data_IF_319772194886
#
_entry.id   IF_319772194886
#
_cell.length_a   1.000
_cell.length_b   1.000
_cell.length_c   1.000
_cell.angle_alpha   90.00
_cell.angle_beta   90.00
_cell.angle_gamma   90.00
#
_symmetry.space_group_name_H-M   'P 1'
#
loop_
_entity.id
_entity.type
_entity.pdbx_description
1 polymer ?
#
# COMPACT_ATOMS: atom_id res chain seq x y z
N UNK A 1 -1.55 34.83 -24.79
CA UNK A 1 -0.56 34.59 -23.98
C UNK A 1 -0.72 32.98 -23.70
N UNK A 2 0.12 32.11 -24.63
CA UNK A 2 0.35 30.54 -24.80
C UNK A 2 0.97 30.18 -23.08
N UNK A 3 0.12 29.51 -22.61
CA UNK A 3 0.96 29.02 -21.04
C UNK A 3 1.49 27.65 -21.35
N UNK A 4 2.36 26.99 -22.17
CA UNK A 4 3.05 26.07 -21.79
C UNK A 4 2.46 24.20 -21.17
N UNK A 5 2.07 23.94 -22.16
CA UNK A 5 1.95 22.51 -21.53
C UNK A 5 2.89 21.65 -21.74
N UNK A 6 4.18 21.79 -21.21
CA UNK A 6 4.74 20.72 -21.01
C UNK A 6 4.44 19.10 -20.64
N UNK A 7 4.40 18.52 -21.57
CA UNK A 7 3.75 17.17 -21.41
C UNK A 7 5.38 16.13 -21.10
N UNK A 8 5.38 16.31 -19.49
CA UNK A 8 6.05 15.43 -19.25
C UNK A 8 4.75 14.23 -18.69
N UNK A 9 5.31 13.02 -18.72
CA UNK A 9 4.07 11.57 -18.91
C UNK A 9 3.06 12.26 -17.54
N UNK A 10 2.16 11.85 -17.94
CA UNK A 10 1.20 11.99 -17.16
C UNK A 10 0.95 11.50 -15.39
N UNK A 11 1.65 11.97 -14.73
CA UNK A 11 2.16 11.58 -13.58
C UNK A 11 1.01 11.94 -12.58
N UNK A 12 0.26 11.62 -11.16
CA UNK A 12 -0.15 12.28 -10.04
C UNK A 12 0.28 11.78 -8.98
N UNK A 13 0.33 13.40 -8.24
CA UNK A 13 0.80 12.91 -6.73
C UNK A 13 0.20 13.36 -5.62
N UNK A 14 0.27 12.25 -5.38
CA UNK A 14 -0.66 12.26 -3.73
C UNK A 14 -0.20 12.10 -2.50
N UNK A 15 -0.30 13.39 -1.48
CA UNK A 15 0.70 13.40 -0.11
C UNK A 15 -0.66 12.01 0.98
N UNK A 16 0.68 11.23 1.65
CA UNK A 16 -0.16 10.58 2.34
C UNK A 16 0.82 11.10 3.99
N UNK A 17 -0.28 11.58 5.21
CA UNK A 17 -0.24 11.76 6.58
C UNK A 17 -0.07 9.98 6.66
N UNK A 18 1.27 9.86 7.71
CA UNK A 18 1.67 8.51 8.43
C UNK A 18 1.64 8.61 10.04
N UNK A 19 1.29 9.82 10.30
CA UNK A 19 0.78 10.03 11.32
C UNK A 19 1.89 10.05 12.81
N UNK A 20 3.23 8.94 12.11
CA UNK A 20 3.86 9.18 13.20
C UNK A 20 5.66 8.89 12.30
N UNK A 21 5.95 8.92 11.46
CA UNK A 21 7.37 9.37 10.11
C UNK A 21 6.48 10.43 9.48
N UNK A 22 5.83 11.68 9.82
CA UNK A 22 5.93 12.41 9.03
C UNK A 22 5.02 12.44 7.74
N UNK A 23 4.93 13.03 6.36
CA UNK A 23 4.20 13.35 5.19
C UNK A 23 4.92 12.37 4.32
N UNK A 24 4.50 11.40 3.29
CA UNK A 24 4.95 11.17 2.04
C UNK A 24 4.31 11.19 0.70
N UNK A 25 4.82 11.25 -0.02
CA UNK A 25 4.60 11.34 -1.52
C UNK A 25 4.34 10.27 -1.80
N UNK A 26 2.90 10.07 -2.77
CA UNK A 26 2.93 8.91 -3.35
C UNK A 26 3.06 9.53 -5.07
N UNK A 27 3.95 9.26 -6.38
CA UNK A 27 4.05 9.76 -7.19
C UNK A 27 3.50 8.13 -8.37
N UNK A 28 2.40 8.68 -9.17
CA UNK A 28 1.75 7.36 -9.71
C UNK A 28 2.14 8.07 -11.72
N UNK A 29 2.31 6.51 -11.97
CA UNK A 29 2.60 6.44 -13.46
C UNK A 29 2.16 5.27 -13.55
N UNK A 30 1.73 5.37 -15.19
CA UNK A 30 1.11 3.99 -15.22
C UNK A 30 1.75 2.69 -15.12
N UNK A 31 3.27 2.71 -14.92
CA UNK A 31 3.97 1.44 -14.95
C UNK A 31 4.60 1.53 -13.60
N UNK A 32 4.72 2.96 -12.62
CA UNK A 32 5.25 2.81 -11.54
C UNK A 32 4.33 3.53 -10.80
N UNK A 33 4.90 2.97 -9.21
CA UNK A 33 4.90 3.90 -8.05
C UNK A 33 5.61 4.43 -7.21
N UNK A 34 5.94 5.52 -7.05
CA UNK A 34 7.15 6.03 -6.30
C UNK A 34 6.65 6.58 -4.89
N UNK A 35 6.97 6.12 -3.98
CA UNK A 35 6.90 6.86 -2.32
C UNK A 35 8.14 7.38 -2.12
N UNK A 36 8.22 8.51 -0.95
CA UNK A 36 9.39 9.25 -0.84
C UNK A 36 8.75 10.10 0.69
N UNK A 37 9.78 10.44 1.81
CA UNK A 37 8.97 11.36 2.49
C UNK A 37 9.54 12.60 2.39
N UNK A 38 8.62 13.16 2.89
CA UNK A 38 8.64 14.64 2.32
C UNK A 38 10.01 15.45 3.58
N UNK A 39 10.26 15.19 4.26
CA UNK A 39 10.81 15.53 5.40
C UNK A 39 12.07 14.22 6.12
N UNK A 40 13.09 14.40 6.98
CA UNK A 40 13.93 13.88 7.23
C UNK A 40 15.03 13.11 5.98
N UNK A 41 15.75 12.26 6.24
CA UNK A 41 16.66 11.93 5.68
C UNK A 41 15.85 10.89 4.39
N UNK A 42 16.74 11.27 2.93
CA UNK A 42 16.07 11.10 2.22
C UNK A 42 15.34 9.53 1.95
N UNK A 43 14.94 8.59 1.57
CA UNK A 43 14.48 7.54 1.79
C UNK A 43 13.10 7.25 0.60
N UNK A 44 13.08 6.87 -0.57
CA UNK A 44 12.15 6.22 -1.28
C UNK A 44 12.09 4.92 -1.95
N UNK A 45 10.91 4.23 -2.03
CA UNK A 45 10.75 3.00 -2.70
C UNK A 45 9.73 3.22 -3.90
N UNK A 46 10.37 1.81 -4.92
CA UNK A 46 9.59 2.37 -5.97
C UNK A 46 8.93 0.69 -6.02
N UNK A 47 8.03 0.74 -6.90
CA UNK A 47 7.29 -0.63 -7.30
C UNK A 47 7.13 -0.64 -8.77
N UNK A 48 7.40 -0.84 -9.69
CA UNK A 48 7.32 -0.64 -10.77
C UNK A 48 6.78 -2.09 -11.63
N UNK A 49 6.20 -2.28 -12.95
CA UNK A 49 5.68 -3.35 -13.60
C UNK A 49 6.42 -3.23 -14.89
N UNK A 50 7.05 -4.46 -15.14
CA UNK A 50 8.17 -4.22 -16.03
C UNK A 50 7.44 -5.33 -17.72
N UNK A 51 5.77 -5.50 -17.56
CA UNK A 51 5.41 -6.24 -18.45
C UNK A 51 4.20 -6.16 -18.70
N UNK A 52 3.72 -6.72 -19.39
CA UNK A 52 1.62 -6.10 -19.96
C UNK A 52 0.99 -6.28 -18.78
N UNK A 53 0.07 -5.19 -18.86
CA UNK A 53 -1.19 -5.30 -17.86
C UNK A 53 -2.07 -6.28 -18.11
N UNK A 54 -2.22 -7.08 -16.73
CA UNK A 54 -3.00 -7.97 -16.84
C UNK A 54 -4.25 -8.05 -16.03
N UNK A 55 -3.94 -6.94 -15.03
CA UNK A 55 -5.66 -6.51 -14.64
C UNK A 55 -5.49 -4.98 -14.54
N UNK A 56 -6.61 -4.88 -14.57
CA UNK A 56 -7.12 -3.41 -14.73
C UNK A 56 -8.09 -3.04 -13.40
N UNK A 57 -8.02 -4.06 -12.59
CA UNK A 57 -8.39 -3.85 -11.01
C UNK A 57 -7.12 -3.84 -9.87
N UNK A 58 -5.88 -3.59 -10.55
CA UNK A 58 -5.02 -3.58 -9.66
C UNK A 58 -4.07 -2.43 -9.80
N UNK A 59 -3.69 -1.57 -9.35
CA UNK A 59 -3.62 -0.07 -9.35
C UNK A 59 -2.01 -0.07 -10.49
N UNK A 60 -1.33 -1.38 -9.77
CA UNK A 60 0.31 -1.57 -10.49
C UNK A 60 -0.29 -2.22 -12.00
N UNK A 61 -1.23 -2.51 -11.92
CA UNK A 61 -1.83 -3.45 -13.60
C UNK A 61 -1.50 -5.02 -13.20
N UNK A 62 -0.87 -5.48 -12.67
CA UNK A 62 -0.32 -7.16 -12.25
C UNK A 62 -0.61 -7.76 -10.90
N UNK A 63 -0.70 -8.61 -10.56
CA UNK A 63 -0.39 -9.36 -9.59
C UNK A 63 0.72 -10.73 -9.28
N UNK A 64 1.23 -10.60 -10.46
CA UNK A 64 2.07 -11.53 -11.08
C UNK A 64 3.74 -11.43 -10.99
N UNK A 65 4.56 -11.68 -9.92
CA UNK A 65 5.95 -11.18 -9.47
C UNK A 65 6.78 -10.99 -10.35
N UNK A 66 6.69 -12.19 -11.14
CA UNK A 66 7.88 -11.93 -11.99
C UNK A 66 7.46 -10.79 -13.49
N UNK A 67 6.10 -9.57 -13.37
CA UNK A 67 6.23 -8.75 -13.46
C UNK A 67 6.67 -7.56 -13.56
N UNK A 68 7.13 -7.69 -11.90
CA UNK A 68 7.23 -6.62 -10.85
C UNK A 68 8.93 -6.07 -10.79
N UNK A 69 9.43 -5.32 -10.50
CA UNK A 69 10.19 -4.79 -9.62
C UNK A 69 9.95 -3.93 -8.91
N UNK A 70 10.42 -4.46 -7.69
CA UNK A 70 10.54 -3.01 -6.18
C UNK A 70 12.05 -2.98 -5.46
N UNK A 71 12.15 -1.78 -4.93
CA UNK A 71 12.98 -1.01 -4.53
C UNK A 71 13.23 -0.26 -3.70
N UNK A 72 13.70 -0.45 -2.27
CA UNK A 72 14.17 0.49 -1.32
C UNK A 72 15.30 1.54 -1.51
N UNK A 73 15.94 2.75 -1.86
CA UNK A 73 16.78 3.10 -1.88
C UNK A 73 17.74 2.68 -2.88
N UNK A 74 17.24 1.98 -3.93
CA UNK A 74 18.20 1.20 -4.79
C UNK A 74 17.86 -0.41 -4.53
N UNK A 75 18.38 -0.78 -3.27
CA UNK A 75 18.00 -2.28 -2.53
C UNK A 75 16.59 -3.06 -3.40
N UNK A 76 17.08 -3.96 -3.30
CA UNK A 76 16.13 -4.78 -3.99
C UNK A 76 14.48 -5.07 -2.94
N UNK A 77 13.58 -5.18 -2.80
CA UNK A 77 12.71 -5.51 -2.77
C UNK A 77 11.63 -6.93 -3.32
N UNK A 78 11.28 -7.99 -2.76
CA UNK A 78 11.15 -9.02 -3.42
C UNK A 78 9.27 -9.26 -2.91
N UNK A 79 8.54 -9.35 -3.63
CA UNK A 79 7.23 -9.01 -3.55
C UNK A 79 6.35 -10.18 -4.01
N UNK A 80 6.12 -11.48 -3.07
CA UNK A 80 5.18 -12.33 -3.35
C UNK A 80 3.68 -12.08 -3.34
N UNK A 81 2.81 -11.77 -4.14
CA UNK A 81 1.26 -11.55 -4.14
C UNK A 81 0.89 -12.73 -4.13
N UNK A 82 -0.40 -12.97 -3.41
CA UNK A 82 -0.74 -14.71 -3.13
C UNK A 82 -2.21 -14.41 -3.10
N UNK A 83 -3.09 -15.47 -2.94
CA UNK A 83 -4.57 -15.42 -2.33
C UNK A 83 -3.99 -15.14 -0.67
N UNK A 84 -4.84 -14.43 -0.29
CA UNK A 84 -5.53 -14.25 1.26
C UNK A 84 -6.93 -15.33 1.21
N UNK A 85 -7.30 -15.52 2.47
CA UNK A 85 -8.27 -16.66 2.43
C UNK A 85 -9.56 -16.20 3.13
N UNK A 86 -9.87 -14.65 3.06
CA UNK A 86 -10.82 -14.00 3.84
C UNK A 86 -12.31 -14.06 3.31
N UNK A 87 -11.72 -14.16 1.99
CA UNK A 87 -13.17 -13.94 0.74
C UNK A 87 -12.54 -14.09 -0.23
N UNK A 88 -13.55 -14.37 -1.05
CA UNK A 88 -12.88 -14.76 -3.02
C UNK A 88 -12.75 -13.16 -3.17
N UNK A 89 -11.06 -13.53 -3.74
CA UNK A 89 -10.39 -12.43 -4.44
C UNK A 89 -9.61 -11.29 -3.56
N UNK A 90 -9.83 -11.84 -2.30
CA UNK A 90 -8.49 -11.55 -1.06
C UNK A 90 -7.60 -11.82 -1.44
N UNK A 91 -6.91 -10.86 -1.31
CA UNK A 91 -4.87 -11.16 -1.71
C UNK A 91 -4.55 -10.83 -0.58
N UNK A 92 -2.82 -11.55 -0.67
CA UNK A 92 -1.83 -10.81 0.27
C UNK A 92 -0.85 -10.46 -0.75
N UNK A 93 0.16 -9.71 0.00
CA UNK A 93 1.49 -9.51 -0.51
C UNK A 93 2.36 -9.97 0.48
N UNK A 94 3.41 -10.92 0.65
CA UNK A 94 4.49 -11.04 1.34
C UNK A 94 5.76 -10.08 0.35
N UNK A 95 6.59 -9.43 1.88
CA UNK A 95 7.70 -8.36 0.94
C UNK A 95 8.90 -8.73 2.01
N UNK A 96 9.73 -8.72 1.54
CA UNK A 96 11.10 -8.95 1.74
C UNK A 96 12.14 -8.15 1.36
N UNK A 97 13.03 -7.61 2.20
CA UNK A 97 14.03 -6.22 1.91
C UNK A 97 15.09 -6.32 2.70
N UNK A 98 16.34 -6.82 2.80
CA UNK A 98 17.38 -6.98 3.90
C UNK A 98 16.74 -8.21 4.76
N UNK A 99 17.36 -8.19 5.43
CA UNK A 99 16.50 -8.70 6.93
C UNK A 99 14.93 -8.99 7.18
N UNK A 100 14.21 -8.07 6.64
CA UNK A 100 12.72 -7.57 6.99
C UNK A 100 12.18 -8.51 6.30
N UNK A 101 10.98 -8.79 7.10
CA UNK A 101 10.01 -10.10 6.60
C UNK A 101 8.59 -8.98 6.65
N UNK A 102 7.62 -8.73 5.62
CA UNK A 102 6.37 -8.23 6.07
C UNK A 102 5.31 -8.95 5.25
N UNK A 103 4.36 -8.63 5.40
CA UNK A 103 3.12 -9.09 4.82
C UNK A 103 1.67 -8.07 5.04
N UNK A 104 1.45 -7.65 3.51
CA UNK A 104 0.13 -6.57 3.44
C UNK A 104 -1.10 -7.50 3.26
N UNK A 105 -1.93 -7.86 4.04
CA UNK A 105 -3.20 -8.49 3.97
C UNK A 105 -3.99 -8.46 3.84
N UNK A 106 -5.38 -8.67 3.26
CA UNK A 106 -6.97 -8.24 3.64
C UNK A 106 -7.65 -8.77 4.98
N UNK A 107 -7.85 -7.31 5.75
CA UNK A 107 -8.19 -7.88 6.99
C UNK A 107 -10.21 -7.95 6.54
N UNK A 108 -10.25 -7.03 5.50
CA UNK A 108 -12.01 -6.91 5.14
C UNK A 108 -11.85 -6.66 4.05
N UNK A 109 -13.22 -5.71 3.71
CA UNK A 109 -13.36 -5.42 2.18
C UNK A 109 -12.59 -4.12 1.82
N UNK A 110 -12.27 -3.21 2.26
CA UNK A 110 -11.51 -2.21 2.23
C UNK A 110 -9.99 -2.06 2.88
N UNK A 111 -9.52 -2.60 3.87
CA UNK A 111 -8.87 -2.79 4.69
C UNK A 111 -7.85 -3.58 4.43
N UNK A 112 -6.19 -3.43 4.66
CA UNK A 112 -5.18 -4.52 4.83
C UNK A 112 -4.62 -4.49 6.16
N UNK A 113 -4.44 -5.56 6.51
CA UNK A 113 -3.15 -5.49 7.45
C UNK A 113 -1.76 -5.22 7.43
N UNK A 114 -1.17 -4.49 7.80
CA UNK A 114 0.31 -4.49 7.55
C UNK A 114 1.20 -5.36 8.64
N UNK A 115 1.84 -6.34 8.51
CA UNK A 115 2.12 -7.49 9.22
C UNK A 115 3.77 -7.64 9.86
N UNK A 116 4.45 -7.34 10.86
CA UNK A 116 5.79 -7.69 11.06
C UNK A 116 5.66 -9.39 11.29
N UNK A 117 6.39 -9.53 9.63
CA UNK A 117 6.58 -10.91 9.54
C UNK A 117 5.36 -11.56 8.25
N UNK A 118 5.56 -12.83 8.04
CA UNK A 118 4.88 -13.91 7.00
C UNK A 118 3.65 -14.17 7.44
N UNK A 119 2.95 -14.07 8.77
CA UNK A 119 1.76 -14.71 8.76
C UNK A 119 1.43 -13.89 10.25
N UNK A 120 -0.14 -14.17 10.18
CA UNK A 120 -0.99 -13.08 11.95
C UNK A 120 0.07 -14.15 12.97
N UNK A 121 0.33 -13.48 13.72
CA UNK A 121 0.74 -14.06 15.39
C UNK A 121 -0.26 -13.58 16.75
N UNK A 122 -1.11 -12.47 16.17
CA UNK A 122 -2.12 -11.75 17.18
C UNK A 122 -1.61 -10.91 17.78
N UNK A 123 -0.14 -10.48 17.71
CA UNK A 123 0.48 -9.55 18.36
C UNK A 123 1.65 -9.04 17.42
N UNK A 124 1.86 -9.02 16.06
CA UNK A 124 2.98 -8.79 15.45
C UNK A 124 1.94 -7.31 14.02
N UNK A 125 1.17 -6.72 14.12
CA UNK A 125 0.07 -6.38 13.76
C UNK A 125 0.83 -4.25 13.60
N UNK A 126 1.36 -4.29 12.54
CA UNK A 126 1.81 -2.85 13.05
C UNK A 126 0.36 -1.63 12.66
N UNK A 127 -0.50 -2.00 11.90
CA UNK A 127 -1.25 -1.37 11.29
C UNK A 127 -2.36 -1.54 10.47
N UNK A 128 -2.99 -0.92 10.26
CA UNK A 128 -3.98 -1.32 9.04
C UNK A 128 -4.30 0.05 7.88
N UNK A 129 -4.07 -0.19 6.66
CA UNK A 129 -4.21 0.39 5.55
C UNK A 129 -5.54 0.92 4.74
N UNK A 130 -5.46 1.73 4.18
CA UNK A 130 -6.73 1.33 3.67
C UNK A 130 -6.67 2.39 2.20
N UNK A 131 -7.10 2.39 1.45
CA UNK A 131 -6.71 2.98 -0.11
C UNK A 131 -8.04 3.74 -0.12
N UNK A 132 -7.68 5.19 -0.32
CA UNK A 132 -8.63 6.58 -0.51
C UNK A 132 -9.00 6.87 -1.81
N UNK A 133 -10.03 7.05 -2.37
CA UNK A 133 -10.50 8.36 -3.39
C UNK A 133 -9.42 8.81 -4.02
N UNK A 134 -8.90 9.16 -5.02
CA UNK A 134 -7.89 9.63 -5.97
C UNK A 134 -6.41 9.22 -5.48
N UNK A 135 -6.41 7.62 -5.01
CA UNK A 135 -5.32 7.14 -4.57
C UNK A 135 -4.17 7.34 -3.60
N UNK A 136 -4.53 7.68 -2.43
CA UNK A 136 -4.01 8.07 -1.05
C UNK A 136 -4.19 6.74 -0.25
N UNK A 137 -3.59 6.60 0.88
CA UNK A 137 -3.54 5.25 1.23
C UNK A 137 -3.69 6.10 3.16
N UNK A 138 -5.09 5.89 3.42
CA UNK A 138 -5.32 6.25 5.11
C UNK A 138 -3.81 5.03 5.84
N UNK A 139 -3.47 5.31 6.86
CA UNK A 139 -2.75 4.24 7.77
C UNK A 139 -3.44 4.30 9.23
N UNK A 140 -3.51 3.85 10.03
CA UNK A 140 -4.10 3.90 11.53
C UNK A 140 -2.71 2.63 11.94
N UNK A 141 -1.96 3.11 12.93
CA UNK A 141 -0.92 2.29 13.39
C UNK A 141 -1.90 1.37 14.67
N UNK A 142 -1.57 0.31 14.96
CA UNK A 142 -2.17 -0.38 16.21
C UNK A 142 -1.81 0.06 17.44
N UNK A 143 -2.65 0.32 18.08
CA UNK A 143 -2.48 1.14 20.02
C UNK A 143 -2.73 -0.30 20.45
N UNK A 144 -2.09 -0.27 21.97
CA UNK A 144 -1.94 -0.85 22.92
C UNK A 144 -3.40 -1.42 23.41
N UNK A 145 -3.65 -2.86 22.99
CA UNK A 145 -4.90 -3.61 23.78
C UNK A 145 -4.74 -4.51 24.68
N UNK A 146 -5.98 -4.96 25.34
CA UNK A 146 -6.14 -6.17 26.52
C UNK A 146 -6.48 -7.43 25.24
N UNK A 147 -5.59 -8.26 25.81
CA UNK A 147 -6.22 -10.14 25.35
C UNK A 147 -5.95 -10.15 26.96
N UNK A 148 -6.76 -11.60 27.40
CA UNK A 148 -7.21 -11.96 28.63
C UNK A 148 -5.73 -12.12 29.54
N UNK A 149 -5.73 -11.80 30.45
CA UNK A 149 -4.29 -11.05 31.83
C UNK A 149 -3.57 -10.50 31.24
N UNK A 150 -2.97 -10.11 29.75
CA UNK A 150 -2.21 -9.36 28.90
C UNK A 150 -2.64 -8.26 28.40
N UNK A 151 -1.75 -7.13 28.43
CA UNK A 151 -1.84 -6.29 27.60
C UNK A 151 -0.24 -6.83 26.24
N UNK A 152 -0.95 -6.36 25.89
CA UNK A 152 -0.20 -6.21 24.08
C UNK A 152 0.11 -4.86 23.33
N UNK A 153 1.81 -4.68 23.61
CA UNK A 153 2.17 -3.79 22.97
C UNK A 153 2.18 -4.12 21.36
N UNK A 154 1.64 -3.13 20.63
CA UNK A 154 2.30 -3.96 19.20
C UNK A 154 3.51 -3.61 18.92
N UNK A 155 4.25 -3.87 17.74
CA UNK A 155 5.36 -2.97 17.17
C UNK A 155 5.13 -2.13 16.71
N UNK A 156 6.36 -1.04 16.71
CA UNK A 156 5.77 -0.06 15.86
C UNK A 156 6.91 0.01 14.65
N UNK A 157 6.54 -0.11 13.41
CA UNK A 157 7.18 -0.03 11.98
C UNK A 157 8.16 0.96 11.91
N UNK A 158 9.36 0.26 11.45
CA UNK A 158 10.53 1.41 11.22
C UNK A 158 9.86 2.53 10.04
N UNK A 159 10.44 3.60 9.89
CA UNK A 159 10.68 4.68 8.92
C UNK A 159 10.43 3.57 7.34
N UNK A 160 11.28 2.76 7.52
CA UNK A 160 11.80 1.90 5.97
C UNK A 160 10.33 1.41 6.07
N UNK A 161 9.86 0.41 6.89
CA UNK A 161 8.96 -0.39 6.83
C UNK A 161 7.16 0.28 6.84
N UNK A 162 7.19 0.97 7.23
CA UNK A 162 6.08 1.96 7.22
C UNK A 162 6.34 2.34 5.14
N UNK A 163 7.28 2.94 5.01
CA UNK A 163 7.02 3.61 3.61
C UNK A 163 6.90 2.57 2.44
N UNK A 164 7.63 1.53 3.05
CA UNK A 164 7.16 0.09 2.11
C UNK A 164 5.99 -0.10 2.08
N UNK A 165 5.53 -0.65 2.95
CA UNK A 165 3.94 -0.99 3.26
C UNK A 165 3.07 -0.02 2.73
N UNK A 166 3.11 1.08 2.62
CA UNK A 166 1.93 2.22 2.04
C UNK A 166 2.22 2.31 0.83
N UNK A 167 4.00 2.01 0.57
CA UNK A 167 4.09 2.04 -1.21
C UNK A 167 3.19 0.64 -1.71
N UNK A 168 3.43 -0.65 -1.09
CA UNK A 168 2.44 -1.72 -1.40
C UNK A 168 1.30 -1.68 -1.76
N UNK A 169 0.55 -0.80 -0.63
CA UNK A 169 -0.76 -0.81 -0.42
C UNK A 169 -1.40 0.24 -1.70
N UNK A 170 -0.66 1.40 -2.00
CA UNK A 170 -0.74 1.77 -3.16
C UNK A 170 -0.56 1.03 -3.98
N UNK A 171 0.16 0.48 -4.48
CA UNK A 171 0.67 -0.61 -5.58
C UNK A 171 -0.71 -1.42 -6.03
N UNK A 172 -0.99 -2.20 -4.73
CA UNK A 172 -2.22 -3.48 -5.02
C UNK A 172 -3.28 -3.14 -4.57
N UNK A 173 -3.32 -1.82 -4.24
CA UNK A 173 -4.69 -1.72 -3.21
C UNK A 173 -4.84 -1.87 -1.77
N UNK A 174 -6.11 -2.38 -1.49
CA UNK A 174 -6.17 -2.53 0.40
C UNK A 174 -7.78 -3.25 -0.21
N UNK A 175 -7.86 -4.52 1.30
CA UNK A 175 -8.86 -5.16 1.01
C UNK A 175 -9.19 -5.94 0.05
N UNK A 176 -10.65 -6.74 -0.06
CA UNK A 176 -10.64 -7.65 -0.89
C UNK A 176 -11.13 -7.38 -2.17
N UNK A 177 -12.19 -6.16 -2.22
CA UNK A 177 -12.62 -5.53 -3.15
C UNK A 177 -11.67 -3.86 -4.05
N UNK A 178 -11.38 -4.88 -5.51
CA UNK A 178 -10.87 -3.61 -6.52
C UNK A 178 -12.02 -2.20 -6.67
N UNK A 179 -12.37 -1.21 -6.16
CA UNK A 179 -12.38 -0.24 -6.65
C UNK A 179 -13.88 0.17 -7.21
N UNK A 180 -14.68 -0.95 -7.63
CA UNK A 180 -16.05 -0.90 -8.36
C UNK A 180 -16.87 -0.73 -7.39
N UNK A 181 -16.87 -0.98 -6.37
CA UNK A 181 -18.02 -0.75 -5.57
C UNK A 181 -18.42 0.72 -4.76
N UNK A 182 -16.56 1.20 -4.67
CA UNK A 182 -17.08 2.66 -4.27
C UNK A 182 -17.98 3.72 -4.98
N UNK A 183 -18.03 2.90 -6.33
CA UNK A 183 -18.90 3.99 -7.37
C UNK A 183 -19.95 4.12 -7.13
N UNK A 184 -20.51 2.93 -6.11
CA UNK A 184 -21.98 2.79 -6.13
C UNK A 184 -22.43 3.53 -4.92
N UNK A 185 -21.30 4.04 -3.83
CA UNK A 185 -21.82 4.59 -2.81
C UNK A 185 -22.13 6.69 -2.59
N UNK A 186 -21.37 6.88 -4.30
CA UNK A 186 -21.31 8.33 -4.61
C UNK A 186 -22.50 8.80 -5.66
N UNK A 187 -23.28 7.43 -5.95
CA UNK A 187 -24.13 7.79 -7.48
C UNK A 187 -25.84 8.08 -6.76
N UNK A 188 -25.98 7.78 -5.31
CA UNK A 188 -27.17 7.50 -4.48
C UNK A 188 -27.37 9.52 -3.90
N UNK A 189 -26.28 9.86 -3.84
CA UNK A 189 -26.26 11.66 -3.83
C UNK A 189 -26.60 12.91 -5.00
N UNK A 190 -26.23 12.06 -6.08
CA UNK A 190 -26.76 12.43 -7.32
C UNK A 190 -27.59 12.21 -8.36
N UNK A 191 -28.77 11.71 -7.56
CA UNK A 191 -30.39 11.63 -8.56
C UNK A 191 -31.23 12.45 -7.60
N UNK A 192 -32.16 12.41 -8.15
CA UNK A 192 -32.90 13.46 -7.53
C UNK A 192 -33.91 13.68 -5.81
#
# INVERSE_FOLDING_TARGET
>A
MEVDRDSVGDSTTVVVETGIHGELDLIYRDDEICGSYREGPPMTATIARIGARTSATVPIGTRRAAQLKASIDGCEILLDPGRARLVKRSYRVGIQYGERTLSLRAKNLEDSVLLDGSSDRGHNEFGVLTRVFGGGVDVLWSLPFRMVNKTIEPPTPSREDALVGIVVAAAFGTGGLSLTTIVLGALDSILP
#
